data_IF_943706752027
#
_entry.id   IF_943706752027
#
_cell.length_a   1.000
_cell.length_b   1.000
_cell.length_c   1.000
_cell.angle_alpha   90.00
_cell.angle_beta   90.00
_cell.angle_gamma   90.00
#
_symmetry.space_group_name_H-M   'P 1'
#
loop_
_entity.id
_entity.type
_entity.pdbx_description
1 polymer ?
#
# COMPACT_ATOMS: atom_id res chain seq x y z
N UNK A 1 21.91 -4.23 20.21
CA UNK A 1 20.98 -5.48 20.91
C UNK A 1 20.13 -5.96 19.55
N UNK A 2 19.48 -6.44 19.35
CA UNK A 2 18.71 -7.24 17.66
C UNK A 2 17.66 -6.06 18.14
N UNK A 3 16.64 -5.35 17.22
CA UNK A 3 15.77 -4.15 17.24
C UNK A 3 14.76 -4.91 17.36
N UNK A 4 13.97 -5.23 18.13
CA UNK A 4 12.77 -5.83 18.49
C UNK A 4 11.34 -5.21 17.48
N UNK A 5 10.50 -5.85 16.75
CA UNK A 5 9.85 -4.91 16.14
C UNK A 5 8.81 -5.71 16.48
N UNK A 6 7.55 -4.60 16.15
CA UNK A 6 6.30 -5.03 16.36
C UNK A 6 5.70 -4.58 14.92
N UNK A 7 4.04 -5.35 14.61
CA UNK A 7 3.42 -5.34 13.67
C UNK A 7 2.16 -5.51 14.12
N UNK A 8 1.69 -4.60 13.65
CA UNK A 8 0.54 -4.26 13.75
C UNK A 8 -0.77 -3.79 12.34
N UNK A 9 -1.91 -4.62 12.42
CA UNK A 9 -2.80 -4.48 11.28
C UNK A 9 -4.05 -3.93 11.20
N UNK A 10 -4.72 -3.34 10.46
CA UNK A 10 -6.44 -3.38 10.58
C UNK A 10 -6.98 -2.30 9.47
N UNK A 11 -8.22 -2.44 9.64
CA UNK A 11 -8.86 -1.29 8.56
C UNK A 11 -8.30 0.48 8.24
N UNK A 12 -7.74 0.71 9.45
CA UNK A 12 -7.16 2.18 9.80
C UNK A 12 -6.23 2.31 10.69
N UNK A 13 -5.30 3.34 10.26
CA UNK A 13 -4.64 3.61 11.61
C UNK A 13 -4.94 3.67 12.65
N UNK A 14 -6.01 3.90 12.52
CA UNK A 14 -7.11 4.21 13.99
C UNK A 14 -7.71 2.85 14.51
N UNK A 15 -7.27 1.97 14.04
CA UNK A 15 -7.94 0.64 14.42
C UNK A 15 -7.09 -0.41 14.14
N UNK A 16 -5.47 -0.61 15.08
CA UNK A 16 -4.50 -1.62 14.47
C UNK A 16 -4.22 -2.56 15.57
N UNK A 17 -4.67 -3.63 15.79
CA UNK A 17 -4.22 -4.78 16.49
C UNK A 17 -2.87 -5.59 16.12
N UNK A 18 -2.34 -6.09 17.44
CA UNK A 18 -0.85 -6.51 16.91
C UNK A 18 -0.85 -8.03 16.35
N UNK A 19 -0.13 -8.22 15.25
CA UNK A 19 -0.40 -9.23 14.24
C UNK A 19 1.42 -10.10 14.37
N UNK A 20 2.02 -9.29 15.06
CA UNK A 20 3.19 -9.86 15.76
C UNK A 20 3.11 -11.37 15.51
N UNK A 21 2.52 -12.11 16.14
CA UNK A 21 2.48 -13.62 15.91
C UNK A 21 2.34 -14.67 14.88
N UNK A 22 1.86 -13.69 13.74
CA UNK A 22 1.70 -14.14 12.89
C UNK A 22 2.65 -14.52 11.70
N UNK A 23 3.59 -12.94 12.00
CA UNK A 23 4.27 -12.58 10.58
C UNK A 23 5.50 -14.11 10.51
N UNK A 24 5.69 -14.80 9.49
CA UNK A 24 6.62 -15.45 8.85
C UNK A 24 5.49 -16.98 9.47
N UNK A 25 4.55 -16.86 9.07
CA UNK A 25 3.50 -18.19 9.45
C UNK A 25 2.41 -18.09 8.22
N UNK A 26 1.98 -19.46 8.45
CA UNK A 26 0.66 -19.24 7.37
C UNK A 26 -0.40 -18.62 7.96
N UNK A 27 -0.30 -18.27 9.23
CA UNK A 27 -1.85 -17.81 9.93
C UNK A 27 -1.79 -16.15 9.04
N UNK A 28 -3.05 -15.92 8.89
CA UNK A 28 -3.68 -14.63 7.90
C UNK A 28 -3.95 -13.50 9.09
N UNK A 29 -4.56 -12.65 8.73
CA UNK A 29 -5.15 -11.55 9.47
C UNK A 29 -6.04 -11.25 8.73
N UNK A 30 -7.47 -11.00 9.17
CA UNK A 30 -8.43 -10.65 8.41
C UNK A 30 -9.19 -9.02 8.62
N UNK A 31 -8.98 -8.27 7.08
CA UNK A 31 -9.40 -7.04 7.47
C UNK A 31 -10.78 -6.96 7.30
N UNK A 32 -11.70 -5.92 8.13
CA UNK A 32 -13.00 -5.95 7.47
C UNK A 32 -13.83 -4.28 8.17
N UNK A 33 -14.20 -3.59 7.02
CA UNK A 33 -14.85 -2.43 7.23
C UNK A 33 -16.13 -2.25 6.53
N UNK A 34 -16.30 -1.17 6.13
CA UNK A 34 -17.51 -0.41 5.72
C UNK A 34 -17.24 -0.62 3.84
N UNK A 35 -16.15 -0.04 3.67
CA UNK A 35 -15.35 -0.34 2.44
C UNK A 35 -14.44 -1.50 1.61
N UNK A 36 -14.50 -2.05 2.87
CA UNK A 36 -13.12 -3.33 2.38
C UNK A 36 -13.26 -4.70 3.31
N UNK A 37 -12.77 -5.63 2.40
CA UNK A 37 -12.50 -7.37 3.03
C UNK A 37 -11.91 -7.88 2.90
N UNK A 38 -11.39 -8.49 3.15
CA UNK A 38 -9.80 -9.16 3.21
C UNK A 38 -8.95 -9.87 3.86
N UNK A 39 -8.13 -10.41 3.49
CA UNK A 39 -6.90 -11.01 4.25
C UNK A 39 -5.34 -10.43 3.98
N UNK A 40 -5.08 -11.05 5.31
CA UNK A 40 -3.47 -10.18 4.91
C UNK A 40 -2.49 -10.89 5.71
N UNK A 41 -1.29 -10.71 5.10
CA UNK A 41 0.13 -11.98 4.99
C UNK A 41 1.35 -11.00 5.08
N UNK A 42 2.01 -11.22 6.05
CA UNK A 42 3.15 -10.54 6.15
C UNK A 42 4.31 -11.49 6.00
N UNK A 43 5.32 -11.35 5.35
CA UNK A 43 6.67 -11.83 5.22
C UNK A 43 8.11 -10.91 5.90
N UNK A 44 8.96 -10.93 6.82
CA UNK A 44 10.21 -10.20 7.10
C UNK A 44 10.82 -10.98 7.86
N UNK A 45 12.41 -11.26 6.86
CA UNK A 45 13.55 -11.72 6.92
C UNK A 45 14.05 -11.00 8.10
N UNK A 46 14.35 -12.17 8.31
CA UNK A 46 15.12 -12.29 10.30
C UNK A 46 14.00 -11.65 11.27
N UNK A 47 12.35 -11.34 11.35
CA UNK A 47 11.94 -11.20 11.97
C UNK A 47 12.16 -11.93 13.97
N UNK A 48 12.47 -10.83 14.34
CA UNK A 48 12.18 -11.44 15.94
C UNK A 48 11.71 -11.58 16.93
N UNK A 49 11.00 -12.82 16.62
CA UNK A 49 9.86 -13.79 17.53
C UNK A 49 10.09 -14.14 18.82
N UNK A 50 9.95 -13.27 19.97
CA UNK A 50 10.46 -14.39 20.62
C UNK A 50 12.11 -15.20 21.24
N UNK A 51 12.94 -14.69 20.88
CA UNK A 51 14.32 -14.65 20.85
C UNK A 51 14.66 -16.16 19.59
N UNK A 52 13.53 -16.32 18.81
CA UNK A 52 13.73 -17.22 17.77
C UNK A 52 13.39 -16.26 16.27
N UNK A 53 14.01 -16.57 15.45
CA UNK A 53 14.54 -16.13 13.76
C UNK A 53 13.39 -16.82 13.57
N UNK A 54 11.86 -16.51 13.15
CA UNK A 54 10.76 -17.00 12.25
C UNK A 54 11.54 -17.37 11.03
N UNK A 55 11.78 -18.24 10.49
CA UNK A 55 12.39 -18.37 8.56
C UNK A 55 11.16 -18.86 8.28
N UNK A 56 10.97 -18.11 6.99
CA UNK A 56 9.63 -18.21 6.20
C UNK A 56 10.20 -18.58 4.66
N UNK A 57 9.49 -20.03 4.08
CA UNK A 57 10.19 -20.59 2.84
C UNK A 57 10.10 -19.31 1.82
N UNK A 58 8.73 -18.20 1.90
CA UNK A 58 8.82 -17.39 0.80
C UNK A 58 10.22 -16.47 0.25
N UNK A 59 11.21 -16.38 1.23
CA UNK A 59 12.57 -15.97 1.01
C UNK A 59 13.67 -16.96 0.34
N UNK A 60 13.31 -18.17 0.52
CA UNK A 60 13.95 -19.03 -0.62
C UNK A 60 13.57 -19.57 -1.73
N UNK A 61 12.11 -19.13 -1.56
CA UNK A 61 11.87 -19.25 -3.42
C UNK A 61 12.67 -18.59 -4.39
N UNK A 62 12.89 -19.65 -5.50
CA UNK A 62 13.47 -18.76 -6.41
C UNK A 62 13.70 -17.16 -7.18
N UNK A 63 12.60 -17.07 -7.16
CA UNK A 63 11.88 -15.42 -7.99
C UNK A 63 11.89 -14.51 -6.89
N UNK A 64 12.00 -14.71 -5.55
CA UNK A 64 12.01 -14.18 -4.07
C UNK A 64 13.13 -13.53 -3.74
N UNK A 65 14.42 -14.37 -4.54
CA UNK A 65 15.71 -14.10 -4.12
C UNK A 65 16.40 -12.27 -3.68
N UNK A 66 16.69 -12.78 -2.75
CA UNK A 66 17.37 -10.79 -2.58
C UNK A 66 15.88 -9.81 -1.84
N UNK A 67 14.50 -10.42 -1.76
CA UNK A 67 13.86 -9.92 -1.03
C UNK A 67 13.69 -9.99 0.29
N UNK A 68 13.59 -8.72 0.95
CA UNK A 68 13.83 -8.89 2.49
C UNK A 68 12.55 -9.03 3.41
N UNK A 69 11.26 -8.72 2.81
CA UNK A 69 10.32 -8.15 3.14
C UNK A 69 9.16 -8.25 2.52
N UNK A 70 7.59 -8.59 2.54
CA UNK A 70 6.93 -8.72 1.74
C UNK A 70 5.14 -8.77 2.62
N UNK A 71 4.52 -7.53 2.02
CA UNK A 71 2.98 -7.22 2.90
C UNK A 71 2.30 -7.69 1.46
N UNK A 72 1.33 -9.01 1.88
CA UNK A 72 0.75 -9.53 0.51
C UNK A 72 -1.32 -9.45 1.54
N UNK A 73 -2.01 -9.13 0.57
CA UNK A 73 -3.43 -8.88 1.20
C UNK A 73 -4.32 -9.37 -0.52
N UNK A 74 -4.99 -10.20 0.40
CA UNK A 74 -6.18 -10.48 -0.64
C UNK A 74 -7.86 -9.88 -0.66
N UNK A 75 -8.11 -8.86 -1.02
CA UNK A 75 -9.92 -8.93 -1.00
C UNK A 75 -10.38 -7.99 -1.63
N UNK A 76 -11.31 -7.30 -1.46
CA UNK A 76 -12.17 -6.70 -2.85
C UNK A 76 -12.72 -5.63 -1.58
N UNK A 77 -13.01 -4.56 -2.80
CA UNK A 77 -13.74 -3.35 -2.04
C UNK A 77 -15.65 -3.25 -1.96
N UNK A 78 -15.91 -3.14 -1.06
CA UNK A 78 -17.49 -3.36 -0.69
C UNK A 78 -17.81 -1.84 -1.78
N UNK A 79 -17.60 -1.20 -2.53
CA UNK A 79 -18.29 -0.05 -3.04
C UNK A 79 -17.11 0.03 -4.13
N UNK A 80 -18.15 0.29 -5.35
CA UNK A 80 -17.02 0.33 -6.54
C UNK A 80 -15.87 1.81 -6.81
N UNK A 81 -15.06 1.18 -6.50
CA UNK A 81 -13.40 2.24 -7.00
C UNK A 81 -13.42 2.41 -7.91
N UNK A 82 -12.65 3.25 -8.68
CA UNK A 82 -11.72 3.39 -9.67
C UNK A 82 -9.88 3.11 -9.40
N UNK A 83 -9.68 2.68 -10.33
CA UNK A 83 -8.19 1.99 -9.95
C UNK A 83 -7.47 3.58 -10.24
N UNK A 84 -7.49 5.17 -10.15
CA UNK A 84 -7.21 5.77 -9.85
C UNK A 84 -7.46 6.52 -8.46
N UNK A 85 -9.05 6.33 -8.19
CA UNK A 85 -8.93 6.41 -6.83
C UNK A 85 -8.54 5.40 -5.69
N UNK A 86 -8.12 4.60 -5.80
CA UNK A 86 -7.20 3.31 -4.86
C UNK A 86 -5.68 3.59 -4.90
N UNK A 87 -5.10 4.22 -3.72
CA UNK A 87 -3.79 5.00 -3.32
C UNK A 87 -3.49 3.31 -2.48
N UNK A 88 -1.99 3.57 -3.00
CA UNK A 88 -1.14 2.73 -1.58
C UNK A 88 0.01 3.26 -1.52
N UNK A 89 0.45 3.15 -0.66
CA UNK A 89 2.08 3.50 -0.36
C UNK A 89 2.08 3.91 1.75
N UNK A 90 2.97 4.80 2.02
CA UNK A 90 3.15 5.18 2.89
C UNK A 90 2.93 6.56 3.27
N UNK A 91 2.48 6.95 4.79
CA UNK A 91 1.92 8.04 5.79
C UNK A 91 2.29 7.64 6.69
N UNK A 92 3.26 9.09 7.01
CA UNK A 92 3.94 9.31 8.88
C UNK A 92 3.47 10.16 9.59
N UNK A 93 2.99 9.67 10.58
CA UNK A 93 2.36 11.15 11.49
C UNK A 93 3.59 12.04 11.95
N UNK A 94 4.62 12.25 12.01
CA UNK A 94 5.39 13.36 11.68
C UNK A 94 6.44 13.07 11.01
N UNK A 95 6.95 14.29 10.96
CA UNK A 95 8.28 15.09 9.96
C UNK A 95 9.43 13.81 9.98
N UNK A 96 9.96 14.24 8.62
CA UNK A 96 10.71 12.81 8.84
C UNK A 96 12.44 14.09 8.58
N UNK A 97 13.08 12.97 9.05
CA UNK A 97 14.34 13.76 8.78
C UNK A 97 15.18 13.17 7.95
N UNK A 98 15.32 13.74 6.51
CA UNK A 98 15.93 13.48 5.50
C UNK A 98 17.40 13.37 5.77
N UNK A 99 18.28 12.82 4.85
CA UNK A 99 19.68 12.63 5.28
C UNK A 99 20.02 13.32 3.74
N UNK A 100 20.66 14.40 3.98
CA UNK A 100 21.65 15.11 3.18
C UNK A 100 22.21 13.87 2.02
N UNK A 101 21.51 14.74 0.88
CA UNK A 101 21.21 14.14 -0.79
C UNK A 101 20.15 13.30 -1.09
N UNK A 102 18.86 13.50 0.14
CA UNK A 102 17.38 13.05 -0.44
C UNK A 102 17.05 12.97 -1.91
N UNK A 103 17.60 14.04 -2.45
CA UNK A 103 17.03 13.95 -4.16
C UNK A 103 17.77 13.11 -4.88
N UNK A 104 18.59 12.18 -4.69
CA UNK A 104 18.89 10.83 -4.99
C UNK A 104 17.60 9.84 -4.91
N UNK A 105 17.64 9.59 -3.32
CA UNK A 105 16.18 8.80 -3.10
C UNK A 105 15.32 9.19 -3.90
N UNK A 106 14.35 10.22 -4.14
CA UNK A 106 13.38 10.48 -4.84
C UNK A 106 13.52 10.17 -6.05
N UNK A 107 14.66 10.46 -6.96
CA UNK A 107 15.12 9.80 -8.05
C UNK A 107 14.74 8.44 -8.39
N UNK A 108 15.27 7.67 -7.15
CA UNK A 108 15.18 6.15 -7.19
C UNK A 108 13.27 5.71 -7.01
N UNK A 109 13.12 6.67 -6.37
CA UNK A 109 11.39 6.32 -6.22
C UNK A 109 11.02 6.39 -6.98
N UNK A 110 10.96 7.74 -8.02
CA UNK A 110 10.25 8.04 -9.36
C UNK A 110 10.99 6.89 -10.71
N UNK A 111 12.52 6.21 -10.47
CA UNK A 111 12.29 5.18 -11.43
C UNK A 111 11.98 4.26 -11.28
N UNK A 112 11.18 3.48 -9.38
CA UNK A 112 10.87 2.71 -9.95
C UNK A 112 9.15 2.95 -9.45
N UNK A 113 8.68 3.78 -9.21
CA UNK A 113 7.40 3.76 -10.02
C UNK A 113 7.12 5.28 -10.08
N UNK A 114 7.10 5.96 -11.32
CA UNK A 114 6.63 7.28 -12.22
C UNK A 114 5.27 7.59 -11.98
N UNK A 115 4.64 6.75 -10.89
CA UNK A 115 3.24 7.30 -10.57
C UNK A 115 3.29 7.75 -9.28
N UNK A 116 4.00 7.35 -8.23
CA UNK A 116 4.33 8.14 -6.63
C UNK A 116 4.17 9.39 -6.78
N UNK A 117 3.15 9.95 -6.24
CA UNK A 117 3.34 11.47 -5.44
C UNK A 117 3.59 11.41 -3.82
N UNK A 118 4.03 12.77 -3.54
CA UNK A 118 4.71 12.65 -2.13
C UNK A 118 5.03 13.76 -1.76
N UNK A 119 4.69 14.25 -0.23
CA UNK A 119 5.33 15.24 0.39
C UNK A 119 5.80 14.88 1.43
N UNK A 120 7.01 14.32 1.23
CA UNK A 120 7.90 13.27 2.53
C UNK A 120 8.78 15.11 3.34
N UNK A 121 8.59 16.05 2.53
CA UNK A 121 9.17 17.45 2.91
C UNK A 121 7.99 18.04 4.21
N UNK A 122 6.74 17.60 3.85
CA UNK A 122 5.69 18.25 5.06
C UNK A 122 6.30 18.11 6.44
N UNK A 123 5.85 19.19 6.73
CA UNK A 123 5.99 19.79 8.52
C UNK A 123 5.38 19.39 9.33
N UNK A 124 4.13 18.79 9.30
CA UNK A 124 3.07 17.86 9.67
C UNK A 124 3.06 16.86 9.63
N UNK A 125 2.51 15.95 8.02
CA UNK A 125 1.99 14.67 7.87
C UNK A 125 2.39 14.27 6.68
N UNK A 126 4.00 13.94 6.12
CA UNK A 126 4.88 13.32 5.30
C UNK A 126 4.20 12.08 4.46
N UNK A 127 3.77 11.92 3.94
CA UNK A 127 3.13 11.19 2.93
C UNK A 127 3.97 10.11 1.78
N UNK A 128 3.96 9.45 0.82
CA UNK A 128 4.27 8.82 -0.24
C UNK A 128 3.39 7.90 -0.86
N UNK A 129 2.70 8.20 -1.83
CA UNK A 129 1.50 7.25 -2.59
C UNK A 129 1.29 7.59 -4.14
N UNK A 130 0.92 6.10 -4.26
CA UNK A 130 0.48 5.79 -5.69
C UNK A 130 -0.52 5.15 -6.40
N UNK A 131 -0.80 4.89 -7.38
CA UNK A 131 -2.01 4.41 -7.45
C UNK A 131 -1.88 2.42 -6.78
N UNK A 132 -2.95 2.00 -6.71
CA UNK A 132 -2.41 0.72 -6.22
C UNK A 132 -1.99 -0.58 -7.71
N UNK A 133 -2.95 -0.27 -8.33
CA UNK A 133 -2.41 -0.63 -9.69
C UNK A 133 -1.18 -0.78 -10.21
N UNK A 134 -0.79 0.59 -10.27
CA UNK A 134 0.65 0.82 -10.76
C UNK A 134 1.93 0.48 -9.97
N UNK A 135 1.58 0.79 -8.42
CA UNK A 135 2.79 0.75 -7.73
C UNK A 135 3.32 -0.45 -7.53
N UNK A 136 2.08 -1.59 -7.21
CA UNK A 136 2.34 -3.19 -6.76
C UNK A 136 3.49 -3.79 -7.74
N UNK A 137 4.57 -4.63 -7.36
CA UNK A 137 5.27 -5.19 -7.81
C UNK A 137 4.75 -6.70 -8.42
N UNK A 138 3.74 -7.17 -7.39
CA UNK A 138 3.17 -8.22 -8.39
C UNK A 138 1.58 -8.25 -7.84
N UNK A 139 0.67 -8.47 -8.46
CA UNK A 139 -0.81 -7.99 -8.25
C UNK A 139 -1.33 -9.29 -9.93
N UNK A 140 -2.61 -9.44 -8.78
CA UNK A 140 -3.43 -10.21 -9.90
C UNK A 140 -5.14 -9.71 -9.25
N UNK A 141 -5.66 -10.04 -10.60
CA UNK A 141 -6.89 -9.49 -10.66
C UNK A 141 -8.11 -10.97 -11.15
N UNK A 142 -9.04 -11.02 -10.28
CA UNK A 142 -9.65 -12.45 -10.73
C UNK A 142 -11.55 -11.70 -10.18
N UNK A 143 -12.10 -11.42 -11.48
CA UNK A 143 -13.32 -11.37 -11.32
C UNK A 143 -14.41 -12.93 -10.30
N UNK A 144 -15.23 -12.85 -9.30
CA UNK A 144 -15.67 -13.64 -8.97
C UNK A 144 -17.11 -13.53 -9.35
N UNK A 145 -17.83 -14.81 -9.78
CA UNK A 145 -18.67 -15.47 -10.05
C UNK A 145 -19.61 -15.43 -8.26
N UNK A 146 -21.19 -16.00 -8.54
CA UNK A 146 -21.55 -15.96 -7.09
C UNK A 146 -20.88 -17.35 -6.30
N UNK A 147 -21.04 -18.31 -7.70
CA UNK A 147 -20.30 -19.83 -7.14
C UNK A 147 -19.00 -19.92 -6.51
N UNK A 148 -18.31 -18.56 -7.02
CA UNK A 148 -16.95 -18.82 -7.04
C UNK A 148 -16.21 -19.38 -5.51
N UNK A 149 -15.54 -20.19 -5.37
CA UNK A 149 -14.64 -20.68 -4.16
C UNK A 149 -13.54 -19.51 -4.15
N UNK A 150 -13.51 -18.70 -2.98
CA UNK A 150 -11.92 -17.99 -2.88
C UNK A 150 -10.58 -18.93 -3.01
N UNK A 151 -9.80 -18.39 -3.71
CA UNK A 151 -8.12 -19.23 -3.94
C UNK A 151 -7.77 -19.00 -2.56
N UNK A 152 -6.85 -20.08 -2.15
CA UNK A 152 -5.95 -20.19 -1.04
C UNK A 152 -5.73 -19.05 -0.79
N UNK A 153 -5.27 -18.24 0.59
CA UNK A 153 -4.11 -17.92 0.98
C UNK A 153 -3.86 -17.75 2.70
N UNK A 154 -2.55 -17.59 2.60
CA UNK A 154 -1.20 -16.76 1.82
C UNK A 154 -1.04 -17.72 0.36
N UNK A 155 -0.66 -17.59 -0.67
CA UNK A 155 -0.17 -18.12 -1.66
C UNK A 155 0.75 -19.27 -1.99
N UNK A 156 1.15 -20.35 -1.88
CA UNK A 156 2.07 -21.36 -1.88
C UNK A 156 3.28 -20.85 -2.82
N UNK A 157 2.86 -20.48 -3.56
CA UNK A 157 3.51 -19.95 -4.76
C UNK A 157 3.87 -18.71 -4.84
N UNK A 158 4.63 -18.07 -5.38
CA UNK A 158 5.06 -16.52 -5.11
C UNK A 158 3.77 -15.83 -6.24
N UNK A 159 3.32 -14.76 -5.88
CA UNK A 159 2.50 -14.11 -6.79
C UNK A 159 2.91 -13.78 -7.87
N UNK A 160 2.43 -13.90 -8.86
CA UNK A 160 2.80 -13.03 -10.07
C UNK A 160 1.81 -12.07 -10.84
N UNK A 161 2.16 -11.38 -11.58
CA UNK A 161 0.97 -10.76 -12.48
C UNK A 161 -0.25 -11.01 -13.41
N UNK A 162 -0.96 -10.80 -12.85
CA UNK A 162 -2.02 -11.54 -13.73
C UNK A 162 -3.17 -10.55 -13.96
N UNK A 163 -3.10 -10.09 -15.00
CA UNK A 163 -4.01 -8.94 -15.34
C UNK A 163 -5.30 -9.64 -16.09
N UNK A 164 -5.06 -10.95 -16.63
CA UNK A 164 -5.90 -11.43 -17.96
C UNK A 164 -7.19 -11.32 -17.71
N UNK A 165 -7.85 -11.11 -16.42
CA UNK A 165 -9.03 -10.84 -16.10
C UNK A 165 -9.70 -9.14 -16.09
N UNK A 166 -8.54 -8.48 -15.88
CA UNK A 166 -8.61 -7.11 -15.59
C UNK A 166 -9.69 -6.46 -16.84
N UNK A 167 -10.22 -6.62 -17.71
CA UNK A 167 -11.41 -5.95 -18.87
C UNK A 167 -12.43 -6.63 -18.52
N UNK A 168 -12.78 -7.17 -17.21
CA UNK A 168 -14.00 -7.52 -16.96
C UNK A 168 -14.12 -6.37 -15.55
N UNK A 169 -13.44 -5.64 -14.71
CA UNK A 169 -13.19 -4.26 -14.36
C UNK A 169 -13.62 -3.41 -15.08
N UNK A 170 -13.94 -3.51 -16.26
CA UNK A 170 -14.46 -2.28 -17.42
C UNK A 170 -15.64 -2.26 -17.19
N UNK A 171 -16.22 -1.06 -16.63
CA UNK A 171 -17.85 -0.81 -16.57
C UNK A 171 -19.04 -0.85 -17.89
N UNK A 172 -17.76 -0.08 -18.36
CA UNK A 172 -18.79 0.03 -20.33
C UNK A 172 -18.34 -1.23 -20.66
N UNK A 173 -19.27 -1.58 -21.29
CA UNK A 173 -19.11 -3.04 -22.27
C UNK A 173 -18.06 -2.91 -23.71
N UNK A 174 -18.67 -1.66 -24.72
CA UNK A 174 -18.04 -1.17 -25.57
C UNK A 174 -16.88 -1.08 -25.25
N UNK A 175 -15.88 -0.02 -23.73
CA UNK A 175 -14.65 0.35 -23.73
C UNK A 175 -14.45 -0.85 -23.57
N UNK A 176 -14.82 -1.74 -23.31
CA UNK A 176 -14.16 -3.62 -22.43
C UNK A 176 -13.73 -4.38 -23.83
N UNK A 177 -14.67 -4.45 -24.82
CA UNK A 177 -14.39 -4.87 -25.89
C UNK A 177 -13.11 -4.06 -26.68
N UNK A 178 -12.79 -2.72 -26.41
CA UNK A 178 -12.01 -1.73 -27.10
C UNK A 178 -10.60 -1.83 -26.15
N UNK A 179 -10.58 -2.26 -25.33
CA UNK A 179 -9.18 -2.16 -24.03
C UNK A 179 -9.07 -3.91 -23.84
N UNK A 180 -9.77 -4.58 -24.19
CA UNK A 180 -9.59 -5.99 -23.54
C UNK A 180 -8.48 -6.60 -24.17
N UNK A 181 -8.00 -6.47 -25.92
CA UNK A 181 -6.65 -6.77 -26.69
C UNK A 181 -5.49 -5.99 -25.86
N UNK A 182 -5.88 -4.89 -25.42
CA UNK A 182 -4.57 -4.11 -24.66
C UNK A 182 -4.23 -4.85 -23.44
N UNK A 183 -5.40 -4.91 -21.95
CA UNK A 183 -5.04 -5.36 -21.20
C UNK A 183 -4.55 -6.85 -21.02
N UNK A 184 -5.32 -7.62 -21.61
CA UNK A 184 -4.56 -9.11 -21.77
C UNK A 184 -2.98 -9.09 -22.06
N UNK A 185 -2.44 -7.81 -23.15
CA UNK A 185 -1.37 -7.78 -22.96
C UNK A 185 -0.30 -7.89 -21.97
N UNK A 186 -0.81 -7.31 -20.77
CA UNK A 186 -0.49 -6.25 -19.71
C UNK A 186 0.06 -7.60 -18.55
N UNK A 187 1.33 -8.37 -19.00
CA UNK A 187 2.04 -9.63 -18.56
C UNK A 187 3.21 -9.93 -17.22
N UNK A 188 3.51 -8.33 -17.46
CA UNK A 188 4.46 -7.95 -16.27
C UNK A 188 3.99 -6.68 -15.21
N UNK A 189 4.73 -6.80 -14.13
CA UNK A 189 4.76 -5.25 -13.48
C UNK A 189 5.19 -4.24 -14.16
N UNK A 190 6.03 -3.95 -15.53
CA UNK A 190 6.50 -3.12 -16.02
C UNK A 190 5.61 -2.90 -17.09
N UNK A 191 5.07 -4.00 -17.72
CA UNK A 191 3.99 -3.17 -18.78
C UNK A 191 2.77 -2.77 -18.08
N UNK A 192 1.92 -3.11 -16.81
CA UNK A 192 1.10 -2.89 -16.13
C UNK A 192 1.22 -1.51 -15.70
N UNK A 193 2.15 -1.68 -15.19
CA UNK A 193 2.51 0.44 -14.49
C UNK A 193 2.83 1.05 -15.69
N UNK A 194 3.67 1.23 -16.76
CA UNK A 194 3.48 1.79 -17.86
C UNK A 194 2.28 1.95 -18.41
N UNK A 195 1.36 1.15 -18.50
CA UNK A 195 0.17 1.31 -19.04
C UNK A 195 -0.95 2.78 -17.86
N UNK A 196 -0.75 1.89 -16.82
CA UNK A 196 -1.73 2.72 -15.71
C UNK A 196 -0.82 3.72 -15.00
N UNK A 197 0.27 4.55 -15.98
CA UNK A 197 0.96 5.84 -15.83
C UNK A 197 0.23 6.94 -16.14
N UNK A 198 -0.73 6.90 -17.00
CA UNK A 198 -2.14 7.45 -17.36
C UNK A 198 -3.12 7.24 -16.71
N UNK A 199 -3.68 8.67 -15.96
CA UNK A 199 -4.93 8.53 -15.43
C UNK A 199 -6.46 8.28 -16.21
N UNK A 200 -6.50 8.44 -17.04
CA UNK A 200 -7.20 8.34 -17.93
C UNK A 200 -7.28 6.53 -18.05
N UNK A 201 -6.46 5.90 -18.33
CA UNK A 201 -6.21 4.75 -18.23
C UNK A 201 -6.32 3.80 -16.57
N UNK A 202 -6.53 4.42 -15.97
CA UNK A 202 -6.89 4.19 -14.08
C UNK A 202 -8.34 4.51 -14.37
N UNK A 203 -8.86 5.28 -14.56
CA UNK A 203 -10.41 6.19 -14.82
C UNK A 203 -11.15 4.73 -15.52
N UNK A 204 -10.77 4.44 -16.51
CA UNK A 204 -11.94 3.23 -17.32
C UNK A 204 -11.80 1.67 -16.29
N UNK A 205 -10.85 1.59 -15.46
CA UNK A 205 -11.07 0.32 -14.84
C UNK A 205 -11.74 0.59 -12.82
N UNK A 206 -13.00 -0.28 -12.97
CA UNK A 206 -13.69 -0.26 -11.58
C UNK A 206 -13.61 -1.31 -10.99
N UNK A 207 -12.93 -1.66 -9.99
CA UNK A 207 -13.22 -2.52 -8.61
C UNK A 207 -14.40 -2.61 -7.74
N UNK A 208 -15.54 -3.77 -7.72
CA UNK A 208 -16.16 -3.75 -6.94
C UNK A 208 -16.11 -5.04 -6.09
N UNK A 209 -17.41 -4.97 -5.94
CA UNK A 209 -17.79 -6.86 -4.87
C UNK A 209 -17.30 -7.72 -5.66
N UNK A 210 -17.11 -7.68 -6.61
CA UNK A 210 -16.99 -9.21 -7.77
C UNK A 210 -15.37 -9.12 -7.95
N UNK A 211 -14.59 -7.79 -7.91
CA UNK A 211 -13.33 -8.00 -7.96
C UNK A 211 -12.00 -8.47 -7.41
N UNK A 212 -12.23 -9.33 -6.96
CA UNK A 212 -10.84 -10.19 -5.96
C UNK A 212 -9.66 -9.41 -6.63
N UNK A 213 -8.99 -9.05 -5.77
CA UNK A 213 -7.24 -8.23 -5.91
C UNK A 213 -6.74 -9.07 -5.07
N UNK A 214 -5.58 -9.47 -5.58
CA UNK A 214 -4.83 -10.20 -4.62
C UNK A 214 -3.26 -9.24 -5.24
N UNK A 215 -2.98 -8.92 -4.17
CA UNK A 215 -1.26 -8.31 -4.36
C UNK A 215 -0.59 -8.96 -3.52
N UNK A 216 1.12 -8.42 -3.64
CA UNK A 216 2.73 -8.87 -2.96
C UNK A 216 3.22 -7.60 -3.03
N UNK A 217 3.29 -6.50 -2.21
CA UNK A 217 4.19 -5.59 -1.84
C UNK A 217 5.32 -5.89 -1.28
N UNK A 218 6.95 -5.94 -2.00
CA UNK A 218 7.74 -6.67 -1.91
C UNK A 218 8.62 -6.06 -2.41
N UNK A 219 10.23 -6.12 -1.58
CA UNK A 219 11.45 -5.24 -2.15
C UNK A 219 12.45 -5.87 -1.63
N UNK A 220 13.69 -5.48 -2.21
CA UNK A 220 14.87 -5.86 -1.03
C UNK A 220 15.49 -4.81 -0.89
N UNK A 221 14.92 -3.66 -0.96
CA UNK A 221 15.96 -2.13 -0.67
C UNK A 221 16.04 -2.09 0.87
N UNK A 222 15.07 -2.44 1.52
CA UNK A 222 14.73 -1.99 2.83
C UNK A 222 15.33 -3.49 3.56
N UNK A 223 16.55 -3.35 4.29
CA UNK A 223 16.59 -4.29 5.53
C UNK A 223 16.41 -3.77 7.27
N UNK A 224 15.77 -4.51 7.68
CA UNK A 224 15.49 -4.28 9.31
C UNK A 224 16.27 -4.72 10.35
N UNK A 225 17.49 -5.85 9.98
CA UNK A 225 17.94 -6.14 10.98
C UNK A 225 19.22 -6.92 10.21
N UNK A 226 20.85 -6.44 10.87
CA UNK A 226 20.85 -5.94 12.42
C UNK A 226 20.39 -4.39 12.59
N UNK A 227 20.74 -3.85 11.21
CA UNK A 227 20.67 -2.13 11.02
C UNK A 227 19.24 -1.45 10.26
N UNK A 228 18.57 -0.89 10.44
CA UNK A 228 17.80 -0.31 9.46
C UNK A 228 18.48 0.22 8.45
N UNK A 229 18.50 0.01 7.36
CA UNK A 229 19.20 0.44 5.57
C UNK A 229 18.32 0.79 4.77
N UNK A 230 18.35 1.29 4.04
CA UNK A 230 17.97 1.35 2.53
C UNK A 230 18.97 1.54 1.60
N UNK A 231 19.13 0.12 0.64
CA UNK A 231 19.83 -0.07 -0.19
C UNK A 231 19.13 0.20 -1.24
N UNK A 232 20.26 0.86 -2.53
CA UNK A 232 19.73 1.34 -3.75
C UNK A 232 20.60 0.65 -4.86
N UNK A 233 20.11 0.02 -6.26
CA UNK A 233 21.11 -0.23 -7.00
C UNK A 233 21.95 0.93 -7.20
N UNK A 234 23.16 0.02 -7.40
CA UNK A 234 24.62 0.93 -7.54
C UNK A 234 25.68 1.56 -6.65
N UNK A 235 25.22 0.26 -5.32
CA UNK A 235 25.57 -0.35 -4.16
C UNK A 235 25.74 1.34 -3.28
N UNK A 236 25.10 2.10 -3.49
CA UNK A 236 24.63 3.52 -2.41
C UNK A 236 23.70 2.55 -1.36
N UNK A 237 24.57 2.82 -0.13
CA UNK A 237 23.72 2.63 1.27
C UNK A 237 23.18 3.65 2.00
N UNK A 238 21.89 3.98 2.48
CA UNK A 238 21.80 4.44 3.40
C UNK A 238 21.42 3.79 4.71
N UNK A 239 21.84 4.53 5.55
CA UNK A 239 22.03 3.60 7.49
C UNK A 239 20.73 4.21 7.71
N UNK A 240 19.33 4.47 8.16
CA UNK A 240 18.34 4.88 8.08
C UNK A 240 18.15 5.36 9.63
N UNK A 241 19.18 4.33 10.12
CA UNK A 241 19.22 4.47 11.93
C UNK A 241 19.68 5.44 12.40
N UNK A 242 20.25 6.91 11.69
CA UNK A 242 20.62 8.15 12.20
C UNK A 242 19.30 9.16 11.89
N UNK A 243 18.63 8.35 11.24
CA UNK A 243 17.72 9.85 10.42
C UNK A 243 16.13 9.22 10.78
N UNK A 244 15.99 7.97 11.18
CA UNK A 244 14.83 7.35 11.77
C UNK A 244 14.90 7.29 12.96
N UNK A 245 13.91 7.92 13.33
CA UNK A 245 13.44 8.57 15.18
C UNK A 245 13.06 7.36 15.86
N UNK A 246 12.50 6.30 15.27
CA UNK A 246 11.59 5.07 15.69
C UNK A 246 10.13 5.66 15.42
N UNK A 247 9.56 6.08 14.36
CA UNK A 247 8.14 6.61 14.24
C UNK A 247 7.94 5.38 13.27
N UNK A 248 6.70 5.31 13.06
CA UNK A 248 5.91 3.78 13.05
C UNK A 248 6.16 3.87 11.53
N UNK A 249 6.43 3.03 10.32
CA UNK A 249 6.22 2.76 9.13
C UNK A 249 4.92 2.43 8.89
N UNK A 250 4.22 3.31 8.64
CA UNK A 250 2.75 2.98 7.92
C UNK A 250 2.69 2.53 7.00
N UNK A 251 2.12 1.69 6.54
CA UNK A 251 1.43 1.24 4.79
C UNK A 251 -0.07 0.99 4.97
N UNK A 252 -0.13 1.82 3.79
CA UNK A 252 -2.13 2.21 3.64
C UNK A 252 -2.65 2.02 2.60
N UNK A 253 -3.38 1.46 2.42
CA UNK A 253 -4.60 1.17 1.24
C UNK A 253 -5.31 2.51 1.22
N UNK A 254 -5.94 3.35 0.70
CA UNK A 254 -6.56 4.31 1.05
C UNK A 254 -7.29 4.98 -0.46
N UNK A 255 -8.27 5.78 -0.12
CA UNK A 255 -9.18 6.32 -1.13
C UNK A 255 -8.71 7.70 -1.32
N UNK A 256 -8.23 7.93 -2.55
CA UNK A 256 -8.17 9.44 -3.25
C UNK A 256 -8.83 10.11 -2.90
N UNK A 257 -8.48 11.35 -2.28
CA UNK A 257 -9.48 12.48 -1.91
C UNK A 257 -9.91 13.35 -3.21
N UNK A 258 -10.91 13.92 -3.35
CA UNK A 258 -11.56 14.84 -4.59
C UNK A 258 -11.33 15.97 -4.17
N UNK A 259 -10.67 16.92 -4.63
CA UNK A 259 -10.64 18.33 -3.94
C UNK A 259 -11.97 18.87 -5.41
N UNK A 260 -12.55 20.01 -5.35
CA UNK A 260 -13.01 20.73 -6.03
C UNK A 260 -12.30 21.37 -6.80
N UNK A 261 -13.07 21.40 -8.42
CA UNK A 261 -12.26 22.11 -9.54
C UNK A 261 -11.85 23.46 -9.41
N UNK A 262 -12.57 24.12 -8.25
CA UNK A 262 -12.28 25.86 -8.35
C UNK A 262 -11.08 26.60 -6.91
N UNK A 263 -11.00 25.13 -6.28
CA UNK A 263 -9.58 25.86 -5.07
C UNK A 263 -8.40 25.71 -6.29
N UNK A 264 -7.97 26.70 -6.48
CA UNK A 264 -6.42 26.98 -7.02
C UNK A 264 -5.40 26.78 -6.31
N UNK A 265 -4.48 25.80 -7.20
CA UNK A 265 -3.28 25.01 -6.65
C UNK A 265 -2.11 25.66 -5.95
N UNK A 266 -2.69 27.00 -4.91
CA UNK A 266 -1.53 27.52 -4.31
C UNK A 266 -0.91 27.54 -3.37
N UNK A 267 -1.91 26.86 -2.30
CA UNK A 267 -1.82 26.59 -0.73
C UNK A 267 -2.31 25.07 -0.60
N UNK A 268 -2.26 24.31 -0.51
CA UNK A 268 -2.96 22.90 -0.08
C UNK A 268 -2.63 22.43 1.16
N UNK A 269 -3.24 23.08 2.29
CA UNK A 269 -3.04 22.24 3.66
C UNK A 269 -4.06 21.15 3.57
N UNK A 270 -3.56 20.04 3.21
CA UNK A 270 -4.34 18.71 3.06
C UNK A 270 -3.41 17.22 2.92
N UNK A 271 -4.17 16.48 3.42
CA UNK A 271 -3.43 15.06 2.46
C UNK A 271 -4.65 14.46 2.06
N UNK A 272 -3.79 13.83 0.64
CA UNK A 272 -4.29 13.48 -0.53
C UNK A 272 -5.18 12.37 -0.21
N UNK A 273 -5.74 11.96 0.54
CA UNK A 273 -6.74 10.60 1.00
C UNK A 273 -8.10 11.34 1.91
N UNK A 274 -9.29 10.38 1.62
CA UNK A 274 -10.26 10.56 2.65
C UNK A 274 -10.72 9.35 3.41
N UNK A 275 -10.72 7.84 2.86
CA UNK A 275 -10.75 6.79 3.16
C UNK A 275 -9.64 6.07 3.59
N UNK A 276 -9.46 5.07 4.47
CA UNK A 276 -8.99 3.82 4.59
C UNK A 276 -9.57 3.00 4.77
N UNK A 277 -8.85 1.80 3.28
CA UNK A 277 -9.35 0.22 3.24
C UNK A 277 -8.86 -0.35 3.84
N UNK A 278 -7.16 -0.42 4.45
CA UNK A 278 -6.47 -0.82 5.18
C UNK A 278 -5.08 -0.41 5.75
N UNK A 279 -4.57 -0.61 6.62
CA UNK A 279 -3.12 -0.60 7.09
C UNK A 279 -2.63 -1.29 7.99
N UNK A 280 -1.38 -1.49 7.63
CA UNK A 280 0.06 -2.15 8.28
C UNK A 280 0.98 -0.63 8.81
N UNK A 281 1.14 -1.49 10.20
CA UNK A 281 2.18 -0.20 10.88
C UNK A 281 3.61 -1.35 11.54
N UNK A 282 4.41 -1.08 11.17
CA UNK A 282 5.90 -1.77 11.63
C UNK A 282 6.60 -0.84 12.66
N UNK A 283 6.79 -1.00 13.67
CA UNK A 283 7.40 -0.23 14.67
C UNK A 283 8.09 -1.00 15.49
N UNK A 284 9.11 0.09 16.48
CA UNK A 284 9.88 -0.64 17.65
C UNK A 284 9.15 -1.35 18.54
N UNK A 285 9.45 -2.58 19.22
CA UNK A 285 8.19 -3.53 20.12
C UNK A 285 8.76 -2.82 21.67
N UNK A 286 9.38 -1.52 21.88
CA UNK A 286 9.80 -1.68 23.50
C UNK A 286 9.39 0.45 23.38
N UNK A 287 9.39 1.21 22.96
CA UNK A 287 9.28 2.75 23.10
C UNK A 287 8.15 3.49 21.94
N UNK A 288 7.20 2.89 21.37
CA UNK A 288 6.10 3.36 20.90
C UNK A 288 4.56 3.50 21.31
N UNK A 289 4.46 4.80 21.25
CA UNK A 289 2.95 5.04 21.59
C UNK A 289 2.17 4.25 20.44
N UNK A 290 1.21 3.96 20.30
CA UNK A 290 0.00 3.12 19.53
C UNK A 290 0.12 4.12 18.63
N UNK A 291 0.23 4.13 17.17
CA UNK A 291 -0.33 5.23 16.10
C UNK A 291 -1.43 5.63 16.41
N UNK A 292 -1.34 7.12 16.31
CA UNK A 292 -2.10 8.07 16.83
C UNK A 292 -2.93 8.17 15.39
N UNK A 293 -4.31 8.31 15.52
CA UNK A 293 -5.22 8.26 14.50
C UNK A 293 -5.33 9.58 13.25
N UNK A 294 -4.41 9.84 12.41
CA UNK A 294 -4.87 10.91 11.58
C UNK A 294 -6.17 11.62 11.32
N UNK A 295 -5.53 13.00 12.13
CA UNK A 295 -7.39 13.94 12.04
C UNK A 295 -7.45 14.02 10.73
N UNK A 296 -8.53 13.61 10.19
CA UNK A 296 -9.33 13.94 9.11
C UNK A 296 -9.58 15.41 9.07
N UNK A 297 -9.51 16.30 8.29
CA UNK A 297 -9.93 17.73 8.18
C UNK A 297 -11.22 17.39 8.00
N UNK A 298 -12.42 17.25 9.13
CA UNK A 298 -13.61 17.61 8.69
C UNK A 298 -14.13 18.87 8.89
N UNK A 299 -13.99 19.30 7.76
CA UNK A 299 -14.73 21.02 7.68
C UNK A 299 -16.20 20.42 7.83
N UNK A 300 -16.81 20.80 8.76
CA UNK A 300 -18.13 21.33 9.19
C UNK A 300 -18.56 21.55 8.45
N UNK A 301 -19.84 21.46 7.85
CA UNK A 301 -20.82 22.28 7.11
C UNK A 301 -21.43 23.35 8.05
N UNK A 302 -21.13 24.70 7.41
CA UNK A 302 -21.76 25.63 7.82
C UNK A 302 -23.18 25.71 8.18
N UNK A 303 -22.93 26.14 9.71
CA UNK A 303 -24.49 26.45 10.20
C UNK A 303 -25.08 26.95 9.50
N UNK A 304 -26.40 26.32 8.96
CA UNK A 304 -27.48 26.90 8.62
C UNK A 304 -28.01 27.84 9.40
N UNK A 305 -28.07 29.03 9.37
CA UNK A 305 -28.50 30.65 10.52
C UNK A 305 -30.00 30.40 9.68
N UNK A 306 -30.99 29.75 10.07
CA UNK A 306 -32.37 29.77 10.02
C UNK A 306 -32.54 31.00 10.81
N UNK A 307 -32.51 32.10 10.64
CA UNK A 307 -33.27 33.26 10.73
C UNK A 307 -34.88 33.04 10.52
N UNK A 308 -35.68 32.63 11.20
CA UNK A 308 -37.10 32.79 11.55
C UNK A 308 -36.88 34.21 12.15
N UNK A 309 -37.84 34.96 11.51
CA UNK A 309 -38.80 36.74 11.90
C UNK A 309 -37.79 37.36 12.11
#
# INVERSE_FOLDING_TARGET
MPVNLRVLAGPSPCSLVDISDKVNTDQVHNISSDGFEGLLSLQINRFPLHHRTASSDYFERPDRRGITWSIQVQGRFLQPQTADDVLFGNIFERPLTLPWGSSAAFQFMKYIDPTLEHDLTSQTKPWALSPLISTMPHFAHRELGESDTLPEFPPRESLKDDNSQLAEAVGNPIEREKLSPQLITLKTADQRRAYFASKEARQSISFGPNDLITTDFCYGFLEFSPELALRIPGGISFNLTKYWDGQPVQFVCCKRRKLPDDEDSGNQEGVPWEEFFWCVSIQLGEQVEDPKCPELDVRQPPADSLDID
#
